data_IF_649956997109
#
_entry.id   IF_649956997109
#
_cell.length_a   1.000
_cell.length_b   1.000
_cell.length_c   1.000
_cell.angle_alpha   90.00
_cell.angle_beta   90.00
_cell.angle_gamma   90.00
#
_symmetry.space_group_name_H-M   'P 1'
#
loop_
_entity.id
_entity.type
_entity.pdbx_description
1 polymer ?
#
# COMPACT_ATOMS: atom_id res chain seq x y z
N UNK A 1 0.72 -10.41 -0.71
CA UNK A 1 1.44 -9.64 0.91
C UNK A 1 0.31 -8.60 1.57
N UNK A 2 0.29 -8.99 2.89
CA UNK A 2 -0.34 -8.14 4.22
C UNK A 2 -0.37 -6.57 3.67
N UNK A 3 -1.57 -5.46 4.16
CA UNK A 3 -2.23 -4.61 3.16
C UNK A 3 -0.98 -3.71 4.47
N UNK A 4 -1.02 -3.78 5.46
CA UNK A 4 0.17 -2.96 6.55
C UNK A 4 1.47 -2.90 6.23
N UNK A 5 2.06 -4.18 5.28
CA UNK A 5 3.24 -4.30 4.93
C UNK A 5 3.83 -3.57 3.37
N UNK A 6 2.58 -3.08 2.67
CA UNK A 6 2.31 -2.12 1.37
C UNK A 6 2.23 -0.53 2.05
N UNK A 7 1.68 -0.36 3.07
CA UNK A 7 1.15 0.85 3.51
C UNK A 7 2.72 1.73 4.03
N UNK A 8 3.76 0.34 4.55
CA UNK A 8 4.95 0.91 5.00
C UNK A 8 5.72 1.01 4.51
N UNK A 9 5.91 0.48 3.58
CA UNK A 9 6.62 0.34 1.88
C UNK A 9 6.63 1.55 1.21
N UNK A 10 4.89 1.76 1.18
CA UNK A 10 4.56 3.30 0.46
C UNK A 10 5.10 4.29 0.97
N UNK A 11 5.00 4.64 2.52
CA UNK A 11 5.29 5.48 3.57
C UNK A 11 7.12 5.93 3.64
N UNK A 12 7.32 4.87 3.40
CA UNK A 12 8.81 4.88 3.66
C UNK A 12 9.41 5.10 2.16
N UNK A 13 9.16 5.13 1.22
CA UNK A 13 8.98 5.63 -0.62
C UNK A 13 8.89 6.96 -0.69
N UNK A 14 7.91 7.53 -0.09
CA UNK A 14 7.48 9.04 -0.05
C UNK A 14 8.20 9.62 1.27
N UNK A 15 9.15 9.46 1.90
CA UNK A 15 9.72 9.55 2.64
C UNK A 15 11.09 9.56 1.85
N UNK A 16 11.50 8.88 1.12
CA UNK A 16 12.76 8.86 0.53
C UNK A 16 12.70 10.29 -1.00
N UNK A 17 11.60 9.93 -1.32
CA UNK A 17 11.39 11.29 -2.54
C UNK A 17 11.09 12.21 -2.15
N UNK A 18 11.32 12.79 -0.74
CA UNK A 18 11.61 14.03 -0.61
C UNK A 18 13.00 14.34 -0.58
N UNK A 19 13.78 13.11 -0.61
CA UNK A 19 15.25 13.43 -0.75
C UNK A 19 16.05 13.44 -2.03
N UNK A 20 15.15 12.42 -2.98
CA UNK A 20 15.88 11.93 -4.06
C UNK A 20 15.02 12.92 -5.36
N UNK A 21 13.93 13.36 -5.30
CA UNK A 21 12.72 14.21 -5.89
C UNK A 21 12.43 13.45 -7.13
N UNK A 22 12.79 12.12 -7.17
CA UNK A 22 11.89 11.92 -8.52
C UNK A 22 11.59 9.95 -8.09
N UNK A 23 10.32 9.42 -8.08
CA UNK A 23 9.77 8.30 -7.64
C UNK A 23 10.43 7.30 -8.39
N UNK A 24 10.83 7.20 -9.80
CA UNK A 24 12.06 5.89 -9.91
C UNK A 24 12.78 5.57 -8.99
N UNK A 25 13.81 7.12 -8.22
CA UNK A 25 14.96 6.73 -7.51
C UNK A 25 14.99 6.43 -6.22
N UNK A 26 13.75 7.04 -5.85
CA UNK A 26 12.82 6.32 -4.71
C UNK A 26 12.64 4.54 -4.33
N UNK A 27 11.72 4.29 -5.70
CA UNK A 27 11.45 3.25 -5.99
C UNK A 27 12.34 2.01 -6.11
N UNK A 28 13.76 2.56 -6.56
CA UNK A 28 15.08 1.50 -6.93
C UNK A 28 15.66 1.55 -5.54
N UNK A 29 15.63 2.74 -4.99
CA UNK A 29 16.48 2.43 -3.59
C UNK A 29 15.57 1.80 -2.57
N UNK A 30 14.46 1.07 -2.47
CA UNK A 30 13.87 0.33 -1.96
C UNK A 30 13.55 -0.96 -2.37
N UNK A 31 13.96 -1.42 -3.38
CA UNK A 31 14.25 -2.55 -4.21
C UNK A 31 12.68 -3.15 -5.30
N UNK A 32 11.95 -1.74 -5.40
CA UNK A 32 10.27 -1.82 -5.58
C UNK A 32 10.30 -1.75 -7.07
N UNK A 33 9.54 -2.40 -8.08
CA UNK A 33 9.59 -2.40 -9.57
C UNK A 33 7.84 -1.26 -9.37
N UNK A 34 8.11 -0.66 -10.38
CA UNK A 34 6.91 0.36 -11.03
C UNK A 34 5.56 -0.50 -10.78
N UNK A 35 5.31 -1.54 -11.71
CA UNK A 35 4.14 -2.23 -11.38
C UNK A 35 3.18 -2.58 -9.77
N UNK A 36 4.58 -3.27 -9.33
CA UNK A 36 4.33 -3.21 -8.17
C UNK A 36 3.56 -2.07 -6.89
N UNK A 37 4.29 -0.77 -7.54
CA UNK A 37 4.07 0.23 -5.92
C UNK A 37 2.48 0.76 -7.29
N UNK A 38 2.34 0.47 -8.46
CA UNK A 38 1.18 1.11 -9.35
C UNK A 38 -0.40 0.19 -8.55
N UNK A 39 0.36 -1.12 -8.96
CA UNK A 39 -0.85 -1.94 -8.24
C UNK A 39 -1.41 -2.11 -6.61
N UNK A 40 -0.38 -1.29 -5.90
CA UNK A 40 -0.50 -1.27 -4.33
C UNK A 40 -1.03 0.13 -3.75
N UNK A 41 -1.05 0.92 -4.71
CA UNK A 41 -1.01 2.58 -4.03
C UNK A 41 -2.26 2.80 -4.03
N UNK A 42 -3.43 2.21 -4.61
CA UNK A 42 -5.06 2.62 -3.97
C UNK A 42 -4.81 2.36 -2.53
N UNK A 43 -4.86 0.85 -2.06
CA UNK A 43 -5.01 1.09 -1.04
C UNK A 43 -3.99 1.80 0.15
N UNK A 44 -2.67 1.93 -0.34
CA UNK A 44 -1.72 2.43 0.33
C UNK A 44 -2.27 4.03 1.11
N UNK A 45 -2.93 4.77 -0.51
CA UNK A 45 -3.59 5.87 -0.67
C UNK A 45 -4.46 6.10 0.24
N UNK A 46 -5.65 5.25 0.20
CA UNK A 46 -6.38 5.12 1.04
C UNK A 46 -6.12 5.26 2.90
N UNK A 47 -5.38 4.32 3.20
CA UNK A 47 -4.85 4.41 4.49
C UNK A 47 -4.00 5.29 5.50
N UNK A 48 -3.51 6.67 4.03
CA UNK A 48 -2.73 7.60 4.51
C UNK A 48 -3.93 8.74 4.40
N UNK A 49 -4.98 9.15 3.70
CA UNK A 49 -5.53 10.08 2.97
C UNK A 49 -7.11 9.85 4.31
N UNK A 50 -7.47 8.31 4.56
CA UNK A 50 -8.27 7.99 5.28
C UNK A 50 -8.34 7.13 6.08
N UNK A 51 -7.60 7.08 7.41
CA UNK A 51 -7.17 6.26 8.27
C UNK A 51 -8.54 5.46 8.90
N UNK A 52 -9.77 6.56 9.32
CA UNK A 52 -10.87 5.68 9.46
C UNK A 52 -11.71 5.09 8.66
N UNK A 53 -11.76 5.70 7.41
CA UNK A 53 -12.55 4.43 6.32
C UNK A 53 -11.59 3.11 6.09
N UNK A 54 -10.37 3.17 5.70
CA UNK A 54 -9.88 1.88 5.95
C UNK A 54 -9.84 1.30 6.81
N UNK A 55 -9.76 1.26 7.91
CA UNK A 55 -10.02 0.26 9.60
C UNK A 55 -11.45 -0.19 9.57
N UNK A 56 -12.87 0.38 8.79
CA UNK A 56 -14.07 0.09 8.88
C UNK A 56 -13.71 -0.89 7.55
N UNK A 57 -13.19 -1.01 6.07
CA UNK A 57 -13.09 -2.05 4.77
C UNK A 57 -12.34 -3.14 5.47
N UNK A 58 -11.32 -2.69 6.13
CA UNK A 58 -10.35 -3.85 7.13
C UNK A 58 -11.50 -4.68 7.93
N UNK A 59 -12.01 -4.59 8.96
CA UNK A 59 -13.06 -4.73 9.80
C UNK A 59 -13.91 -5.44 8.81
N UNK A 60 -14.81 -5.31 7.96
CA UNK A 60 -15.77 -5.75 7.02
C UNK A 60 -14.89 -7.09 5.80
N UNK A 61 -13.80 -6.93 5.75
CA UNK A 61 -13.27 -8.36 4.90
C UNK A 61 -12.52 -9.37 5.56
N UNK A 62 -13.87 -10.12 6.87
CA UNK A 62 -13.75 -11.56 7.22
C UNK A 62 -13.75 -12.45 6.46
N UNK A 63 -15.28 -12.05 5.48
CA UNK A 63 -14.78 -13.26 4.88
C UNK A 63 -14.13 -13.31 3.76
N UNK A 64 -13.40 -14.47 3.74
CA UNK A 64 -12.40 -15.13 2.34
C UNK A 64 -13.33 -16.00 1.11
N UNK A 65 -12.52 -15.51 0.31
CA UNK A 65 -13.25 -16.59 -1.11
C UNK A 65 -12.94 -17.78 -0.93
N UNK A 66 -12.79 -18.80 0.28
CA UNK A 66 -12.75 -19.65 0.95
C UNK A 66 -14.38 -19.85 1.30
N UNK A 67 -14.74 -19.21 2.16
CA UNK A 67 -15.82 -19.37 2.94
C UNK A 67 -17.30 -19.28 1.78
N UNK A 68 -17.39 -18.54 0.41
CA UNK A 68 -17.80 -18.21 -0.65
C UNK A 68 -18.30 -19.89 -1.19
N UNK A 69 -17.07 -21.02 -1.19
CA UNK A 69 -16.94 -21.75 -1.71
C UNK A 69 -17.91 -23.05 -1.21
N UNK A 70 -18.41 -22.82 -0.12
CA UNK A 70 -19.31 -23.92 0.91
C UNK A 70 -20.86 -23.62 0.62
#
# INVERSE_FOLDING_TARGET
RKPEEVIKRYKEVLKTFRKVTTMSAAFHRHGLDRGTIASTASIAELAIADPGFYQEIKKSNKETLLDFAK
#
